data_IF_576209118895
#
_entry.id   IF_576209118895
#
_cell.length_a   1.000
_cell.length_b   1.000
_cell.length_c   1.000
_cell.angle_alpha   90.00
_cell.angle_beta   90.00
_cell.angle_gamma   90.00
#
_symmetry.space_group_name_H-M   'P 1'
#
loop_
_entity.id
_entity.type
_entity.pdbx_description
1 polymer ?
#
# COMPACT_ATOMS: atom_id res chain seq x y z
N UNK A 1 -21.09 -20.28 1.00
CA UNK A 1 -20.06 -19.79 0.62
C UNK A 1 -18.57 -19.02 1.20
N UNK A 2 -17.76 -19.56 1.37
CA UNK A 2 -16.49 -18.92 2.33
C UNK A 2 -16.12 -18.21 1.44
N UNK A 3 -15.86 -16.63 2.35
CA UNK A 3 -15.10 -15.30 1.41
C UNK A 3 -13.89 -15.63 1.20
N UNK A 4 -13.19 -15.34 -0.10
CA UNK A 4 -12.08 -15.42 -0.38
C UNK A 4 -11.08 -14.55 0.73
N UNK A 5 -10.03 -14.64 1.21
CA UNK A 5 -9.29 -13.89 2.27
C UNK A 5 -8.03 -14.07 1.29
N UNK A 6 -7.37 -12.92 1.81
CA UNK A 6 -6.18 -12.01 1.29
C UNK A 6 -5.57 -11.99 2.89
N UNK A 7 -3.94 -12.11 2.34
CA UNK A 7 -2.97 -11.88 3.51
C UNK A 7 -1.62 -12.00 3.22
N UNK A 8 -0.84 -10.18 2.20
CA UNK A 8 0.36 -10.39 2.03
C UNK A 8 1.14 -9.20 2.95
N UNK A 9 1.96 -9.72 3.01
CA UNK A 9 3.22 -8.77 4.35
C UNK A 9 3.98 -8.84 3.73
N UNK A 10 5.25 -7.65 2.88
CA UNK A 10 6.47 -7.52 2.55
C UNK A 10 6.88 -6.32 3.49
N UNK A 11 8.24 -6.27 3.27
CA UNK A 11 9.20 -5.07 3.52
C UNK A 11 9.37 -4.59 2.40
N UNK A 12 8.94 -3.00 2.19
CA UNK A 12 9.80 -2.52 1.28
C UNK A 12 11.01 -2.36 0.47
N UNK A 13 12.31 -2.36 1.55
CA UNK A 13 12.98 -2.76 0.82
C UNK A 13 13.77 -4.04 1.74
N UNK A 14 13.94 -4.93 1.68
CA UNK A 14 14.23 -6.17 2.28
C UNK A 14 15.43 -6.44 2.83
N UNK A 15 16.32 -6.47 1.56
CA UNK A 15 17.53 -6.45 1.62
C UNK A 15 18.58 -5.06 2.61
N UNK A 16 17.94 -3.70 2.67
CA UNK A 16 18.68 -2.80 3.28
C UNK A 16 18.09 -3.02 4.48
N UNK A 17 19.51 -3.22 5.85
CA UNK A 17 19.10 -2.92 6.92
C UNK A 17 18.87 -1.66 7.94
N UNK A 18 18.87 -0.32 6.64
CA UNK A 18 18.31 0.76 7.10
C UNK A 18 16.74 0.85 6.68
N UNK A 19 16.13 -0.03 6.12
CA UNK A 19 14.62 0.26 5.74
C UNK A 19 13.85 -0.84 7.12
N UNK A 20 13.24 0.02 7.85
CA UNK A 20 12.40 -1.20 8.53
C UNK A 20 10.95 -0.83 8.10
N UNK A 21 10.57 -0.22 7.22
CA UNK A 21 9.09 -0.35 6.91
C UNK A 21 8.66 -1.09 5.72
N UNK A 22 7.48 -1.57 6.13
CA UNK A 22 6.62 -2.45 5.58
C UNK A 22 5.54 -2.05 5.18
N UNK A 23 4.29 -3.26 4.44
CA UNK A 23 3.04 -3.20 4.13
C UNK A 23 2.50 -4.39 5.12
N UNK A 24 1.27 -4.19 5.17
CA UNK A 24 0.36 -5.63 5.22
C UNK A 24 -0.87 -5.04 4.59
N UNK A 25 -1.40 -6.02 3.22
CA UNK A 25 -2.62 -5.62 3.07
C UNK A 25 -3.51 -7.21 3.37
N UNK A 26 -4.37 -7.12 3.75
CA UNK A 26 -5.35 -8.62 3.98
C UNK A 26 -6.82 -7.70 3.78
N UNK A 27 -7.59 -9.27 3.29
CA UNK A 27 -8.91 -9.53 3.60
C UNK A 27 -9.57 -10.43 4.25
N UNK A 28 -10.16 -10.08 5.63
CA UNK A 28 -10.17 -11.31 6.31
C UNK A 28 -11.58 -11.72 6.24
N UNK A 29 -11.62 -12.68 6.88
CA UNK A 29 -13.05 -13.72 6.31
C UNK A 29 -14.37 -12.90 6.56
N UNK A 30 -14.76 -12.03 7.31
CA UNK A 30 -15.40 -10.90 7.46
C UNK A 30 -15.82 -10.24 6.98
N UNK A 31 -14.90 -9.92 5.35
CA UNK A 31 -15.29 -8.87 4.81
C UNK A 31 -14.39 -8.04 4.42
N UNK A 32 -13.64 -7.30 5.95
CA UNK A 32 -12.92 -6.64 6.43
C UNK A 32 -11.35 -6.20 5.51
N UNK A 33 -11.28 -5.44 4.93
CA UNK A 33 -10.31 -5.15 4.39
C UNK A 33 -9.34 -3.95 5.08
N UNK A 34 -8.18 -4.60 5.02
CA UNK A 34 -6.87 -3.90 6.03
C UNK A 34 -5.88 -3.55 4.67
N UNK A 35 -5.27 -2.28 4.51
CA UNK A 35 -3.94 -2.16 4.35
C UNK A 35 -3.18 -1.14 5.21
N UNK A 36 -1.92 -1.80 5.93
CA UNK A 36 -1.31 -0.78 6.93
C UNK A 36 0.01 -0.81 6.14
N UNK A 37 0.66 0.52 6.03
CA UNK A 37 1.86 0.52 5.63
C UNK A 37 2.80 1.37 7.08
N UNK A 38 3.64 0.70 7.36
CA UNK A 38 4.53 0.92 8.58
C UNK A 38 5.54 0.81 8.60
N UNK A 39 6.53 1.89 9.55
CA UNK A 39 7.97 1.58 10.17
C UNK A 39 8.29 1.19 11.79
N UNK A 40 9.42 1.77 12.07
CA UNK A 40 9.59 1.83 13.16
C UNK A 40 9.13 2.98 14.27
N UNK A 41 8.14 4.33 13.91
CA UNK A 41 7.87 5.50 14.19
C UNK A 41 6.28 5.16 14.30
N UNK A 42 5.78 4.86 13.59
CA UNK A 42 4.44 4.72 13.19
C UNK A 42 3.59 4.24 12.20
N UNK A 43 2.50 3.91 12.00
CA UNK A 43 1.61 3.36 10.87
C UNK A 43 0.52 4.42 9.97
N UNK A 44 0.04 4.08 9.19
CA UNK A 44 -0.84 4.63 8.26
C UNK A 44 -2.24 2.86 7.75
N UNK A 45 -3.09 3.44 8.24
CA UNK A 45 -4.01 1.95 8.20
C UNK A 45 -4.97 2.57 7.40
N UNK A 46 -5.15 2.15 6.16
CA UNK A 46 -6.54 1.87 5.15
C UNK A 46 -7.56 0.70 5.80
N UNK A 47 -8.50 1.57 5.52
CA UNK A 47 -9.59 0.08 6.57
C UNK A 47 -11.08 0.61 5.83
N UNK A 48 -11.92 -0.59 4.95
CA UNK A 48 -13.04 -0.51 4.84
C UNK A 48 -13.93 -1.86 4.74
N UNK A 49 -15.34 -1.97 5.15
CA UNK A 49 -15.97 -3.24 4.66
C UNK A 49 -16.30 -3.95 3.49
N UNK A 50 -15.90 -4.63 2.93
CA UNK A 50 -16.07 -5.40 1.80
C UNK A 50 -17.63 -5.81 1.30
N UNK A 51 -18.50 -6.02 2.42
CA UNK A 51 -19.88 -6.31 2.62
C UNK A 51 -20.64 -5.17 1.95
N UNK A 52 -20.27 -4.15 2.11
CA UNK A 52 -20.82 -2.92 1.73
C UNK A 52 -20.42 -2.52 0.20
N UNK A 53 -21.17 -2.51 -0.98
CA UNK A 53 -20.80 -2.33 -1.94
C UNK A 53 -20.33 -0.81 -2.39
N UNK A 54 -20.63 0.22 -1.62
CA UNK A 54 -19.84 1.94 -1.28
C UNK A 54 -18.71 1.74 -0.90
N UNK A 55 -18.60 0.62 0.27
CA UNK A 55 -17.23 0.95 0.57
C UNK A 55 -16.18 0.05 -0.21
N UNK A 56 -17.01 -1.02 -0.98
CA UNK A 56 -16.48 -1.46 -2.00
C UNK A 56 -15.38 -0.29 -3.05
N UNK A 57 -16.27 0.33 -3.57
CA UNK A 57 -15.77 1.16 -4.36
C UNK A 57 -14.76 2.53 -4.12
N UNK A 58 -14.71 2.57 -2.79
CA UNK A 58 -14.31 4.04 -1.77
C UNK A 58 -12.61 2.75 -1.89
N UNK A 59 -12.83 1.42 -1.74
CA UNK A 59 -11.82 1.06 -1.13
C UNK A 59 -10.59 0.79 -2.66
N UNK A 60 -11.18 0.63 -3.70
CA UNK A 60 -11.00 0.38 -5.10
C UNK A 60 -10.22 1.82 -5.00
N UNK A 61 -11.24 2.97 -4.76
CA UNK A 61 -10.53 4.51 -5.41
C UNK A 61 -9.19 4.86 -4.06
N UNK A 62 -9.46 4.60 -2.90
CA UNK A 62 -8.57 4.87 -2.13
C UNK A 62 -7.05 4.51 -2.88
N UNK A 63 -7.37 2.68 -2.98
CA UNK A 63 -6.16 2.36 -3.50
C UNK A 63 -5.45 2.73 -5.01
N UNK A 64 -6.24 2.77 -5.94
CA UNK A 64 -5.99 3.67 -6.88
C UNK A 64 -4.94 4.90 -6.88
N UNK A 65 -5.49 5.73 -5.78
CA UNK A 65 -5.36 7.31 -5.54
C UNK A 65 -3.85 7.51 -4.68
N UNK A 66 -3.27 5.87 -4.10
CA UNK A 66 -1.98 5.73 -3.32
C UNK A 66 -1.30 5.05 -4.00
N UNK A 67 -1.70 4.24 -4.97
CA UNK A 67 -0.35 3.84 -6.28
C UNK A 67 -0.22 4.90 -7.05
N UNK A 68 -0.86 5.42 -7.44
CA UNK A 68 -0.96 7.13 -8.42
C UNK A 68 0.03 7.87 -7.74
N UNK A 69 -0.14 7.93 -6.58
CA UNK A 69 0.61 9.19 -6.18
C UNK A 69 1.84 8.41 -5.91
N UNK A 70 2.65 7.25 -5.52
CA UNK A 70 3.36 6.74 -5.75
C UNK A 70 4.36 6.75 -6.96
N UNK A 71 3.61 6.33 -7.63
CA UNK A 71 4.67 6.48 -9.38
C UNK A 71 4.73 7.47 -9.43
N UNK A 72 3.87 8.70 -8.97
CA UNK A 72 4.37 10.00 -9.81
C UNK A 72 5.38 10.66 -8.73
N UNK A 73 5.46 10.24 -7.51
CA UNK A 73 6.82 10.22 -6.80
C UNK A 73 7.75 10.02 -7.34
N UNK A 74 7.44 8.41 -7.64
CA UNK A 74 8.91 7.75 -8.35
C UNK A 74 9.12 8.56 -9.88
N UNK A 75 8.43 8.77 -10.67
CA UNK A 75 8.82 9.66 -11.57
C UNK A 75 9.50 10.85 -11.15
N UNK A 76 9.00 11.30 -10.65
CA UNK A 76 9.23 12.87 -10.15
C UNK A 76 11.13 12.59 -9.56
N UNK A 77 11.16 11.70 -8.87
CA UNK A 77 12.52 11.48 -8.20
C UNK A 77 13.51 11.12 -9.07
N UNK A 78 12.84 10.10 -10.26
CA UNK A 78 13.96 9.40 -11.62
C UNK A 78 14.27 10.33 -12.22
N UNK A 79 13.52 11.44 -12.82
CA UNK A 79 13.75 12.33 -13.74
C UNK A 79 15.25 13.68 -13.43
N UNK A 80 14.68 13.69 -11.89
CA UNK A 80 15.36 15.03 -11.28
C UNK A 80 16.33 14.79 -10.66
N UNK A 81 16.25 13.45 -10.30
CA UNK A 81 17.54 12.73 -9.10
C UNK A 81 18.34 11.89 -9.33
N UNK A 82 17.85 10.97 -10.41
CA UNK A 82 18.42 9.59 -10.67
C UNK A 82 19.14 10.01 -12.23
N UNK A 83 18.85 10.66 -13.55
CA UNK A 83 18.90 10.90 -14.82
C UNK A 83 20.12 12.42 -14.49
N UNK A 84 19.49 13.23 -13.73
CA UNK A 84 20.00 15.13 -14.22
C UNK A 84 21.46 14.85 -13.90
N UNK A 85 21.89 14.22 -12.89
CA UNK A 85 23.51 14.01 -12.75
C UNK A 85 24.25 12.89 -13.76
N UNK A 86 23.33 12.23 -14.99
CA UNK A 86 23.36 11.92 -15.80
C UNK A 86 23.95 12.18 -17.36
N UNK A 87 23.66 13.54 -17.66
CA UNK A 87 23.71 14.18 -18.53
C UNK A 87 24.57 15.27 -18.09
#
# INVERSE_FOLDING_TARGET
MEKPIYNEKNFLLPDSPRSMASYHAKVMEDGIMKLTIHDCKGSIQLHNDLNDPEQVIEALKKLNSLATGVVELQNFITQNYYYKDKE
#
